data_IF_224539633422
#
_entry.id   IF_224539633422
#
_cell.length_a   1.000
_cell.length_b   1.000
_cell.length_c   1.000
_cell.angle_alpha   90.00
_cell.angle_beta   90.00
_cell.angle_gamma   90.00
#
_symmetry.space_group_name_H-M   'P 1'
#
loop_
_entity.id
_entity.type
_entity.pdbx_description
1 polymer ?
#
# COMPACT_ATOMS: atom_id res chain seq x y z
N UNK A 1 4.33 31.22 -6.20
CA UNK A 1 3.88 29.66 -6.18
C UNK A 1 5.35 29.13 -5.39
N UNK A 2 4.89 29.04 -4.35
CA UNK A 2 6.47 28.16 -3.89
C UNK A 2 6.53 26.61 -4.33
N UNK A 3 8.19 26.42 -4.80
CA UNK A 3 8.15 25.29 -5.56
C UNK A 3 8.22 24.03 -4.68
N UNK A 4 7.52 22.66 -4.64
CA UNK A 4 7.33 21.82 -3.64
C UNK A 4 8.60 21.14 -3.34
N UNK A 5 9.72 21.32 -4.02
CA UNK A 5 11.18 21.09 -3.66
C UNK A 5 12.59 21.86 -4.15
N UNK A 6 13.51 21.88 -3.49
CA UNK A 6 14.31 22.69 -4.16
C UNK A 6 14.89 22.15 -5.93
N UNK A 7 15.38 22.49 -6.31
CA UNK A 7 16.22 22.31 -7.70
C UNK A 7 17.65 22.66 -8.23
N UNK A 8 18.22 23.01 -6.76
CA UNK A 8 19.83 22.66 -6.84
C UNK A 8 20.41 21.47 -7.56
N UNK A 9 21.99 21.69 -7.72
CA UNK A 9 22.03 20.07 -8.00
C UNK A 9 22.35 19.31 -7.30
N UNK A 10 22.83 19.81 -5.92
CA UNK A 10 22.84 19.22 -4.57
C UNK A 10 21.58 18.52 -4.67
N UNK A 11 20.21 19.25 -4.08
CA UNK A 11 19.18 18.67 -3.75
C UNK A 11 18.33 17.58 -4.62
N UNK A 12 18.47 17.76 -6.03
CA UNK A 12 18.35 16.72 -7.31
C UNK A 12 19.43 15.61 -6.96
N UNK A 13 20.64 15.50 -6.85
CA UNK A 13 21.49 14.18 -6.28
C UNK A 13 21.06 13.74 -5.15
N UNK A 14 20.86 14.40 -4.06
CA UNK A 14 20.07 13.71 -2.86
C UNK A 14 19.02 13.30 -3.33
N UNK A 15 17.77 13.79 -3.62
CA UNK A 15 16.76 12.91 -4.17
C UNK A 15 16.51 12.18 -5.16
N UNK A 16 17.19 12.11 -5.93
CA UNK A 16 17.73 10.79 -6.46
C UNK A 16 18.52 10.11 -6.04
N UNK A 17 19.85 10.15 -5.48
CA UNK A 17 20.05 8.77 -4.40
C UNK A 17 18.90 7.89 -3.42
N UNK A 18 18.34 8.62 -2.82
CA UNK A 18 17.15 8.67 -2.08
C UNK A 18 15.86 8.09 -3.00
N UNK A 19 16.17 6.29 -2.94
CA UNK A 19 14.94 5.52 -3.63
C UNK A 19 14.07 5.55 -2.29
N UNK A 20 12.68 6.55 -2.01
CA UNK A 20 12.17 6.55 -0.95
C UNK A 20 10.84 5.37 -1.63
N UNK A 21 11.09 3.88 -0.54
CA UNK A 21 9.84 3.29 -0.53
C UNK A 21 8.55 4.43 0.38
N UNK A 22 7.80 4.53 -0.07
CA UNK A 22 6.82 4.66 0.51
C UNK A 22 5.65 3.73 0.98
N UNK A 23 5.47 3.51 2.00
CA UNK A 23 4.87 2.67 2.65
C UNK A 23 3.09 3.12 2.80
N UNK A 24 3.35 4.25 2.21
CA UNK A 24 1.75 5.14 2.33
C UNK A 24 0.53 3.76 1.82
N UNK A 25 0.73 2.59 0.68
CA UNK A 25 -0.23 2.21 0.15
C UNK A 25 -0.69 1.57 1.45
N UNK A 26 0.32 0.62 1.86
CA UNK A 26 0.47 -0.29 3.23
C UNK A 26 -0.52 0.00 4.33
N UNK A 27 -0.39 1.25 4.53
CA UNK A 27 -0.98 2.06 6.01
C UNK A 27 -1.74 2.49 5.46
N UNK A 28 -2.58 3.07 4.53
CA UNK A 28 -4.00 3.14 4.10
C UNK A 28 -4.93 2.27 3.78
N UNK A 29 -4.01 1.26 3.67
CA UNK A 29 -4.73 -0.34 3.02
C UNK A 29 -4.93 -0.32 4.46
N UNK A 30 -4.26 -0.98 5.26
CA UNK A 30 -4.48 -1.32 6.59
C UNK A 30 -5.56 -0.51 7.74
N UNK A 31 -4.97 0.63 7.65
CA UNK A 31 -5.88 1.76 7.84
C UNK A 31 -7.57 1.50 7.69
N UNK A 32 -7.28 1.33 6.71
CA UNK A 32 -8.88 1.64 5.81
C UNK A 32 -9.77 0.18 5.89
N UNK A 33 -8.89 -0.83 6.25
CA UNK A 33 -9.55 -2.15 6.21
C UNK A 33 -9.93 -2.57 7.30
N UNK A 34 -8.77 -2.70 8.57
CA UNK A 34 -8.84 -2.67 9.72
C UNK A 34 -10.08 -1.38 10.92
N UNK A 35 -10.17 -0.16 10.33
CA UNK A 35 -11.57 0.02 10.63
C UNK A 35 -12.95 -0.27 10.38
N UNK A 36 -12.91 -0.65 8.68
CA UNK A 36 -14.17 -1.61 7.96
C UNK A 36 -14.50 -2.88 8.84
N UNK A 37 -13.42 -3.86 8.76
CA UNK A 37 -13.68 -4.88 9.51
C UNK A 37 -14.27 -4.92 10.82
N UNK A 38 -13.36 -4.41 12.05
CA UNK A 38 -13.89 -4.11 12.94
C UNK A 38 -15.32 -3.65 13.16
N UNK A 39 -15.55 -2.49 12.56
CA UNK A 39 -16.56 -1.64 12.77
C UNK A 39 -17.97 -2.67 12.12
N UNK A 40 -17.75 -3.55 11.32
CA UNK A 40 -18.76 -4.34 10.50
C UNK A 40 -18.85 -4.85 11.87
N UNK A 41 -18.03 -5.77 12.37
CA UNK A 41 -18.24 -6.55 13.63
C UNK A 41 -18.76 -6.07 14.72
N UNK A 42 -18.53 -4.89 15.07
CA UNK A 42 -19.35 -4.21 16.10
C UNK A 42 -21.01 -3.77 16.01
N UNK A 43 -21.20 -3.80 14.32
CA UNK A 43 -22.00 -3.31 14.12
C UNK A 43 -23.47 -4.50 13.79
N UNK A 44 -22.62 -5.52 13.55
CA UNK A 44 -23.25 -6.90 13.22
C UNK A 44 -23.96 -7.45 14.56
N UNK A 45 -23.04 -7.61 15.79
CA UNK A 45 -23.57 -7.84 16.73
C UNK A 45 -23.90 -6.93 17.77
N UNK A 46 -24.35 -5.73 17.11
CA UNK A 46 -24.81 -4.70 18.01
C UNK A 46 -26.70 -5.14 17.61
N UNK A 47 -26.72 -5.28 15.47
CA UNK A 47 -27.74 -5.21 14.92
C UNK A 47 -28.35 -6.57 15.45
N UNK A 48 -27.78 -7.71 16.16
CA UNK A 48 -27.95 -8.96 16.43
C UNK A 48 -28.43 -8.71 18.25
N UNK A 49 -28.49 -7.52 18.74
CA UNK A 49 -29.00 -7.47 20.01
C UNK A 49 -28.19 -8.01 20.97
N UNK A 50 -27.11 -8.51 20.99
CA UNK A 50 -25.49 -9.46 21.45
C UNK A 50 -25.16 -8.30 23.01
N UNK A 51 -25.12 -9.20 23.90
CA UNK A 51 -24.06 -8.75 25.02
C UNK A 51 -23.10 -7.70 24.19
N UNK A 52 -22.62 -6.66 24.90
CA UNK A 52 -21.08 -5.90 24.90
C UNK A 52 -20.06 -6.52 24.88
N UNK A 53 -20.06 -7.80 25.77
CA UNK A 53 -18.68 -8.93 26.15
C UNK A 53 -18.69 -9.31 24.94
N UNK A 54 -19.54 -10.04 23.76
CA UNK A 54 -19.76 -10.42 23.19
C UNK A 54 -19.18 -9.33 21.94
N UNK A 55 -19.40 -7.90 21.61
CA UNK A 55 -18.73 -7.28 20.79
C UNK A 55 -17.34 -6.95 21.34
N UNK A 56 -17.03 -6.96 22.13
CA UNK A 56 -15.50 -6.63 22.55
C UNK A 56 -14.34 -8.08 22.25
N UNK A 57 -15.15 -9.45 22.85
CA UNK A 57 -14.36 -10.87 22.42
C UNK A 57 -14.28 -10.55 20.59
N UNK A 58 -15.40 -10.46 20.22
CA UNK A 58 -15.11 -11.05 18.77
C UNK A 58 -14.22 -9.51 18.03
N UNK A 59 -14.50 -8.39 18.37
CA UNK A 59 -13.64 -7.16 18.00
C UNK A 59 -12.53 -7.42 18.07
N UNK A 60 -11.96 -7.71 19.19
CA UNK A 60 -10.49 -7.73 19.49
C UNK A 60 -9.94 -9.28 18.68
N UNK A 61 -10.96 -10.34 19.08
CA UNK A 61 -10.40 -11.50 18.13
C UNK A 61 -10.46 -10.97 16.39
N UNK A 62 -11.29 -10.72 16.03
CA UNK A 62 -11.41 -9.91 14.88
C UNK A 62 -9.85 -9.39 14.23
N UNK A 63 -9.59 -8.07 15.21
CA UNK A 63 -8.67 -7.10 14.71
C UNK A 63 -7.28 -7.33 14.68
N UNK A 64 -7.25 -8.78 15.83
CA UNK A 64 -5.97 -9.57 15.90
C UNK A 64 -5.39 -10.38 15.01
N UNK A 65 -6.67 -11.42 14.69
CA UNK A 65 -6.04 -12.57 13.38
C UNK A 65 -6.97 -12.00 11.98
N UNK A 66 -7.37 -11.01 11.72
CA UNK A 66 -7.05 -10.07 10.64
C UNK A 66 -5.94 -9.48 10.48
N UNK A 67 -6.16 -8.81 11.05
CA UNK A 67 -4.43 -7.63 10.98
C UNK A 67 -3.38 -8.76 10.75
N UNK A 68 -3.62 -9.26 11.54
CA UNK A 68 -1.71 -10.93 11.34
C UNK A 68 -2.17 -11.45 9.75
N UNK A 69 -3.57 -11.42 9.57
CA UNK A 69 -3.73 -12.28 8.11
C UNK A 69 -3.33 -11.48 6.89
N UNK A 70 -3.81 -9.92 7.16
CA UNK A 70 -3.39 -8.81 6.22
C UNK A 70 -2.22 -9.01 6.17
N UNK A 71 -1.31 -8.55 7.03
CA UNK A 71 0.01 -8.55 7.65
C UNK A 71 0.54 -9.97 6.55
N UNK A 72 0.46 -10.94 6.58
CA UNK A 72 0.93 -12.01 6.33
C UNK A 72 1.09 -12.23 5.02
N UNK A 73 -0.09 -11.90 4.53
CA UNK A 73 -0.75 -11.35 2.92
C UNK A 73 -0.07 -10.69 2.17
N UNK A 74 0.51 -9.60 2.65
CA UNK A 74 1.06 -8.26 2.47
C UNK A 74 2.66 -8.70 2.34
N UNK A 75 2.76 -9.50 3.15
CA UNK A 75 4.19 -10.05 3.25
C UNK A 75 4.71 -11.07 2.24
N UNK A 76 3.94 -11.83 2.24
CA UNK A 76 3.76 -12.77 1.09
C UNK A 76 3.90 -12.14 -0.07
N UNK A 77 3.22 -11.36 -0.79
CA UNK A 77 3.12 -10.66 -1.84
C UNK A 77 4.08 -9.76 -2.63
N UNK A 78 4.78 -9.34 -1.18
CA UNK A 78 5.94 -8.12 -1.54
C UNK A 78 7.41 -8.97 -1.38
N UNK A 79 7.60 -10.27 -0.85
CA UNK A 79 8.21 -11.32 -1.18
C UNK A 79 8.37 -12.00 -2.48
N UNK A 80 7.18 -12.41 -3.03
CA UNK A 80 7.14 -12.77 -4.18
C UNK A 80 7.64 -11.47 -5.18
N UNK A 81 7.44 -10.41 -4.55
CA UNK A 81 7.70 -9.76 -5.87
C UNK A 81 9.47 -9.09 -6.14
N UNK A 82 9.92 -10.05 -4.68
CA UNK A 82 11.57 -9.67 -4.22
C UNK A 82 11.89 -10.65 -5.18
N UNK A 83 11.59 -12.22 -5.15
CA UNK A 83 11.80 -13.00 -5.26
C UNK A 83 11.57 -13.20 -6.84
N UNK A 84 10.91 -13.10 -7.46
CA UNK A 84 10.74 -12.57 -8.81
C UNK A 84 12.39 -11.82 -9.25
N UNK A 85 12.45 -10.60 -9.05
CA UNK A 85 13.21 -9.17 -8.95
C UNK A 85 14.69 -10.00 -8.75
N UNK A 86 14.68 -10.88 -7.90
CA UNK A 86 16.42 -11.86 -8.19
C UNK A 86 16.29 -12.81 -9.24
N UNK A 87 15.30 -13.68 -9.18
CA UNK A 87 14.98 -14.59 -10.71
C UNK A 87 15.08 -13.78 -11.99
N UNK A 88 14.84 -12.70 -12.23
CA UNK A 88 15.05 -11.69 -13.08
C UNK A 88 16.36 -11.44 -13.44
N UNK A 89 17.10 -10.48 -12.42
CA UNK A 89 18.71 -10.73 -12.49
C UNK A 89 19.05 -11.44 -12.76
N UNK A 90 18.79 -12.72 -12.57
CA UNK A 90 19.54 -13.83 -12.64
C UNK A 90 19.65 -14.28 -13.90
N UNK A 91 18.44 -14.29 -14.84
CA UNK A 91 18.50 -14.52 -15.78
C UNK A 91 19.37 -13.56 -16.89
N UNK A 92 19.04 -12.12 -16.44
CA UNK A 92 19.89 -11.42 -16.94
C UNK A 92 21.23 -11.27 -17.45
N UNK A 93 22.06 -12.14 -16.04
CA UNK A 93 23.46 -12.04 -15.41
C UNK A 93 23.68 -12.86 -16.32
N UNK A 94 22.77 -14.33 -16.61
CA UNK A 94 23.18 -15.28 -17.66
C UNK A 94 22.84 -14.96 -19.22
N UNK A 95 21.65 -13.84 -19.21
CA UNK A 95 22.04 -13.83 -20.97
C UNK A 95 23.08 -12.51 -21.32
N UNK A 96 23.88 -11.67 -21.04
CA UNK A 96 24.05 -10.91 -21.00
C UNK A 96 26.06 -11.80 -20.96
N UNK A 97 25.86 -13.06 -19.85
CA UNK A 97 27.52 -13.76 -20.38
C UNK A 97 26.93 -14.25 -21.25
N UNK A 98 26.06 -15.27 -22.12
CA UNK A 98 25.93 -16.12 -22.91
C UNK A 98 25.74 -15.08 -24.81
N UNK A 99 24.64 -14.32 -24.73
CA UNK A 99 24.44 -13.64 -26.00
C UNK A 99 24.40 -12.27 -25.46
N UNK A 100 25.43 -11.64 -25.34
CA UNK A 100 26.36 -10.05 -25.11
C UNK A 100 25.53 -9.47 -26.42
N UNK A 101 25.96 -9.70 -27.46
CA UNK A 101 25.67 -8.65 -28.61
C UNK A 101 23.64 -9.02 -29.17
N UNK A 102 23.34 -9.58 -28.67
CA UNK A 102 21.72 -9.91 -28.53
C UNK A 102 21.22 -8.62 -27.34
N UNK A 103 21.93 -8.73 -26.07
CA UNK A 103 21.13 -8.25 -25.28
C UNK A 103 22.05 -6.52 -25.39
N UNK A 104 22.94 -6.61 -26.15
CA UNK A 104 23.79 -4.90 -26.38
C UNK A 104 22.23 -4.94 -27.43
N UNK A 105 21.87 -5.16 -28.15
CA UNK A 105 20.46 -4.67 -29.36
C UNK A 105 19.60 -4.32 -28.27
N UNK A 106 19.42 -5.07 -27.51
CA UNK A 106 17.83 -4.77 -26.58
C UNK A 106 17.99 -3.23 -25.93
N UNK A 107 19.25 -3.60 -25.22
CA UNK A 107 19.67 -2.02 -24.72
C UNK A 107 19.37 -0.92 -25.61
N UNK A 108 20.26 -1.13 -26.94
CA UNK A 108 20.07 0.06 -27.95
C UNK A 108 18.96 0.51 -28.48
N UNK A 109 17.53 -0.65 -28.71
CA UNK A 109 16.63 -0.59 -28.83
C UNK A 109 15.47 0.37 -27.93
N UNK A 110 15.53 0.37 -26.58
CA UNK A 110 15.11 0.70 -25.42
C UNK A 110 15.60 1.98 -25.49
N UNK A 111 16.57 2.26 -25.42
CA UNK A 111 17.20 3.34 -25.71
C UNK A 111 16.92 4.34 -26.78
N UNK A 112 16.50 3.48 -27.94
CA UNK A 112 15.88 4.48 -29.30
C UNK A 112 14.47 4.50 -28.64
N UNK A 113 13.96 3.94 -28.06
CA UNK A 113 12.37 4.44 -27.50
C UNK A 113 11.91 4.86 -26.98
N UNK A 114 13.45 5.69 -26.25
CA UNK A 114 13.65 6.77 -24.86
C UNK A 114 14.27 8.12 -26.08
N UNK A 115 14.20 7.75 -27.49
CA UNK A 115 14.22 9.18 -28.36
C UNK A 115 15.86 9.52 -28.59
N UNK A 116 16.86 7.96 -27.95
CA UNK A 116 18.32 8.36 -28.70
C UNK A 116 18.39 8.14 -29.94
N UNK A 117 19.32 8.97 -31.03
CA UNK A 117 19.60 8.81 -32.21
C UNK A 117 20.53 8.69 -32.56
N UNK A 118 21.37 8.21 -33.83
CA UNK A 118 22.91 8.51 -34.43
C UNK A 118 23.72 7.80 -33.27
N UNK A 119 24.85 9.05 -33.53
CA UNK A 119 26.38 8.23 -32.96
C UNK A 119 26.01 8.22 -31.09
N UNK A 120 24.96 9.22 -30.60
CA UNK A 120 24.71 9.25 -29.29
C UNK A 120 23.97 7.93 -28.63
N UNK A 121 22.91 7.35 -29.85
CA UNK A 121 22.29 6.29 -29.12
C UNK A 121 23.35 5.19 -29.01
N UNK A 122 24.69 5.06 -30.03
CA UNK A 122 26.02 3.92 -30.31
C UNK A 122 26.66 4.66 -28.54
N UNK A 123 26.83 6.03 -28.49
CA UNK A 123 27.82 5.79 -27.41
C UNK A 123 27.22 5.58 -25.65
N UNK A 124 25.85 5.89 -25.79
CA UNK A 124 24.92 5.49 -24.63
C UNK A 124 25.00 4.27 -24.25
N UNK A 125 24.87 3.21 -25.62
CA UNK A 125 24.30 2.07 -25.73
C UNK A 125 25.59 0.82 -25.03
N UNK A 126 27.04 1.94 -25.41
CA UNK A 126 28.44 1.40 -25.35
C UNK A 126 29.04 1.59 -23.73
N UNK A 127 28.82 3.20 -23.60
CA UNK A 127 29.27 3.37 -21.96
C UNK A 127 27.81 2.53 -21.02
N UNK A 128 26.76 2.29 -21.32
CA UNK A 128 25.84 1.82 -20.11
C UNK A 128 26.25 0.35 -20.11
N UNK A 129 26.56 -0.54 -21.27
CA UNK A 129 27.13 -1.76 -21.66
C UNK A 129 28.31 -2.18 -20.84
N UNK A 130 29.01 -1.34 -20.75
CA UNK A 130 30.28 -0.92 -19.52
C UNK A 130 30.22 -1.38 -18.31
N UNK A 131 29.30 -1.16 -17.85
CA UNK A 131 29.14 -1.48 -15.99
C UNK A 131 27.78 -2.81 -16.39
N UNK A 132 28.05 -4.15 -15.86
CA UNK A 132 27.00 -4.62 -15.97
C UNK A 132 25.71 -4.32 -14.96
N UNK A 133 26.25 -3.85 -13.43
CA UNK A 133 24.99 -3.40 -12.81
C UNK A 133 23.99 -2.59 -13.21
N UNK A 134 24.96 -1.31 -13.93
CA UNK A 134 23.85 -0.24 -14.56
C UNK A 134 23.31 -0.60 -15.85
N UNK A 135 23.07 -1.85 -16.90
CA UNK A 135 22.74 -2.05 -17.89
C UNK A 135 21.49 -3.03 -17.00
N UNK A 136 22.15 -4.50 -16.16
CA UNK A 136 20.96 -5.05 -15.76
C UNK A 136 20.04 -4.22 -15.09
N UNK A 137 20.56 -3.35 -14.31
CA UNK A 137 19.53 -2.14 -14.05
C UNK A 137 18.93 -1.38 -14.91
N UNK A 138 19.15 -1.11 -15.84
CA UNK A 138 18.53 -0.65 -17.04
C UNK A 138 17.20 -1.76 -17.65
N UNK A 139 17.71 -2.86 -18.01
CA UNK A 139 16.81 -3.89 -18.51
C UNK A 139 15.84 -4.24 -17.42
N UNK A 140 16.15 -4.43 -16.41
CA UNK A 140 15.20 -4.86 -14.86
C UNK A 140 13.50 -4.07 -15.20
N UNK A 141 13.97 -2.51 -15.08
CA UNK A 141 13.30 -1.29 -15.69
C UNK A 141 12.63 -1.49 -16.82
N UNK A 142 13.06 -1.37 -17.94
CA UNK A 142 12.85 -0.93 -19.54
C UNK A 142 12.22 -1.96 -20.26
N UNK A 143 12.26 -3.58 -20.17
CA UNK A 143 12.18 -4.57 -20.42
C UNK A 143 11.09 -5.44 -19.54
N UNK A 144 11.58 -5.33 -18.00
CA UNK A 144 10.48 -6.34 -17.34
C UNK A 144 9.48 -5.42 -16.64
N UNK A 145 9.84 -3.88 -16.79
CA UNK A 145 9.27 -3.10 -15.90
C UNK A 145 8.99 -2.96 -14.51
N UNK A 146 10.18 -3.56 -13.68
CA UNK A 146 9.87 -3.70 -12.36
C UNK A 146 10.30 -2.17 -12.09
N UNK A 147 9.63 -1.72 -10.70
CA UNK A 147 9.66 -0.59 -10.15
C UNK A 147 11.36 -0.90 -9.47
N UNK A 148 12.27 0.85 -9.85
CA UNK A 148 13.47 0.63 -8.81
C UNK A 148 13.22 0.43 -7.83
N UNK A 149 12.56 0.56 -7.26
CA UNK A 149 12.69 0.34 -5.28
C UNK A 149 12.35 -1.31 -5.01
N UNK A 150 13.48 -1.26 -4.70
CA UNK A 150 13.60 -2.56 -3.69
C UNK A 150 12.16 -2.82 -2.70
N UNK A 151 11.33 -4.09 -2.98
CA UNK A 151 10.35 -4.48 -1.93
C UNK A 151 11.32 -4.83 -0.60
N UNK A 152 10.42 -4.19 0.73
CA UNK A 152 11.01 -4.69 1.74
C UNK A 152 9.55 -4.85 2.29
N UNK A 153 9.42 -6.88 2.13
CA UNK A 153 8.64 -7.39 2.75
C UNK A 153 8.31 -7.65 4.08
N UNK A 154 8.93 -7.32 5.27
CA UNK A 154 8.56 -6.72 6.72
C UNK A 154 8.43 -5.94 6.99
N UNK A 155 8.70 -4.88 6.80
CA UNK A 155 8.43 -3.34 6.72
C UNK A 155 7.17 -3.36 6.01
N UNK A 156 6.40 -3.58 5.14
CA UNK A 156 5.44 -3.62 4.00
C UNK A 156 4.07 -4.26 5.09
N UNK A 157 4.53 -5.45 5.21
CA UNK A 157 3.89 -6.09 6.82
C UNK A 157 3.26 -5.77 7.92
N UNK A 158 4.57 -4.84 8.71
CA UNK A 158 4.48 -4.55 9.78
C UNK A 158 3.64 -2.86 9.96
N UNK A 159 3.83 -2.18 8.86
CA UNK A 159 2.72 -0.86 8.43
C UNK A 159 2.14 -1.36 8.39
N UNK A 160 1.16 -2.44 7.55
CA UNK A 160 0.27 -2.79 7.27
C UNK A 160 -0.88 -2.94 8.77
N UNK A 161 -0.01 -3.98 9.45
CA UNK A 161 -0.50 -4.55 10.70
C UNK A 161 -0.92 -3.60 11.53
N UNK A 162 -0.02 -2.53 12.00
CA UNK A 162 0.31 -1.57 12.73
C UNK A 162 -1.00 -0.75 12.35
N UNK A 163 -1.24 -0.01 11.14
CA UNK A 163 -2.22 0.57 10.77
C UNK A 163 -3.67 0.05 11.10
N UNK A 164 -3.79 -1.45 10.57
CA UNK A 164 -4.72 -2.09 10.60
C UNK A 164 -5.46 -2.38 12.26
N UNK A 165 -4.26 -2.38 13.69
CA UNK A 165 -4.86 -2.61 14.81
C UNK A 165 -4.81 -1.03 15.07
N UNK A 166 -4.40 -0.20 14.72
CA UNK A 166 -4.57 1.38 15.13
C UNK A 166 -6.15 1.79 15.06
N UNK A 167 -6.50 1.87 13.75
CA UNK A 167 -7.62 1.59 13.00
C UNK A 167 -8.53 0.97 13.46
N UNK A 168 -8.46 -0.29 13.44
CA UNK A 168 -9.54 -1.18 14.18
C UNK A 168 -9.88 -1.02 15.63
N UNK A 169 -8.63 -0.65 16.45
CA UNK A 169 -9.57 -0.16 17.81
C UNK A 169 -10.51 0.75 18.31
N UNK A 170 -10.38 1.37 16.99
CA UNK A 170 -11.08 3.08 17.22
C UNK A 170 -12.75 2.76 17.55
N UNK A 171 -13.08 1.71 16.97
CA UNK A 171 -14.68 1.44 17.13
C UNK A 171 -14.76 0.25 18.01
N UNK A 172 -13.89 -0.47 18.98
CA UNK A 172 -13.84 -0.51 20.05
C UNK A 172 -13.33 0.07 21.15
N UNK A 173 -13.12 0.93 21.48
CA UNK A 173 -12.48 1.67 22.69
C UNK A 173 -13.86 2.44 23.08
N UNK A 174 -14.74 3.00 22.75
CA UNK A 174 -16.41 2.89 23.72
C UNK A 174 -16.89 1.93 24.27
N UNK A 175 -16.45 0.70 24.13
CA UNK A 175 -17.25 -0.50 24.44
C UNK A 175 -16.09 -1.07 25.78
N UNK A 176 -14.88 -0.70 25.11
CA UNK A 176 -13.86 -0.92 26.42
C UNK A 176 -13.58 -0.06 27.79
N UNK A 177 -14.22 0.98 26.96
CA UNK A 177 -14.52 1.88 28.08
C UNK A 177 -16.10 2.05 29.35
N UNK A 178 -16.62 1.85 28.65
CA UNK A 178 -18.06 0.76 29.25
C UNK A 178 -18.70 2.82 29.10
N UNK A 179 -18.41 3.24 28.27
CA UNK A 179 -19.47 4.54 27.68
C UNK A 179 -20.65 4.46 27.68
N UNK A 180 -22.00 5.11 28.30
CA UNK A 180 -22.85 5.47 27.73
C UNK A 180 -23.15 5.58 26.31
N UNK A 181 -23.95 4.84 25.43
CA UNK A 181 -24.33 4.84 24.18
C UNK A 181 -23.17 4.64 23.65
N UNK A 182 -22.37 3.47 23.80
CA UNK A 182 -21.12 3.26 23.09
C UNK A 182 -21.38 2.99 21.80
N UNK A 183 -21.92 2.36 20.96
CA UNK A 183 -22.07 2.14 20.05
C UNK A 183 -22.80 3.03 18.85
N UNK A 184 -23.39 4.26 19.77
CA UNK A 184 -23.07 5.39 19.23
C UNK A 184 -21.81 6.60 19.12
N UNK A 185 -21.10 6.60 19.81
CA UNK A 185 -20.30 6.83 19.58
C UNK A 185 -19.17 6.32 19.10
N UNK A 186 -18.82 4.67 18.67
CA UNK A 186 -18.53 4.04 18.24
C UNK A 186 -18.31 4.43 16.21
N UNK A 187 -19.68 4.74 15.82
CA UNK A 187 -20.10 4.98 15.34
C UNK A 187 -19.16 6.19 14.46
N UNK A 188 -19.71 7.28 15.15
CA UNK A 188 -19.20 8.55 15.25
C UNK A 188 -17.65 8.55 15.22
N UNK A 189 -17.15 8.34 16.04
CA UNK A 189 -15.45 7.83 16.20
C UNK A 189 -15.03 7.07 14.63
N UNK A 190 -15.61 6.45 14.37
CA UNK A 190 -15.28 5.21 13.30
C UNK A 190 -15.33 6.22 11.32
N UNK A 191 -17.01 6.90 11.53
CA UNK A 191 -16.98 7.81 10.64
C UNK A 191 -15.89 9.17 10.65
N UNK A 192 -15.06 9.32 11.49
CA UNK A 192 -14.51 10.36 11.91
C UNK A 192 -12.93 10.24 10.78
N UNK A 193 -12.93 8.66 11.59
CA UNK A 193 -11.32 7.94 11.17
C UNK A 193 -11.98 7.86 9.58
N UNK A 194 -12.68 7.31 8.84
CA UNK A 194 -12.74 6.97 7.70
C UNK A 194 -12.76 8.40 6.73
N UNK A 195 -13.83 9.34 7.54
CA UNK A 195 -13.07 10.56 6.77
C UNK A 195 -11.65 11.11 6.84
N UNK A 196 -11.40 10.99 7.94
CA UNK A 196 -9.39 11.28 8.12
C UNK A 196 -9.01 10.65 6.81
N UNK A 197 -9.24 9.37 7.36
CA UNK A 197 -8.02 8.27 5.99
C UNK A 197 -8.53 8.81 4.71
N UNK A 198 -9.54 8.98 4.04
CA UNK A 198 -9.73 9.72 2.89
C UNK A 198 -9.19 10.94 2.45
N UNK A 199 -9.47 11.94 3.43
CA UNK A 199 -8.43 12.94 3.49
C UNK A 199 -7.07 13.00 3.45
N UNK A 200 -6.59 12.05 4.47
CA UNK A 200 -5.16 12.24 4.10
C UNK A 200 -4.46 11.55 2.75
N UNK A 201 -5.78 9.89 2.08
CA UNK A 201 -5.55 9.84 1.01
C UNK A 201 -5.14 10.64 -0.11
N UNK A 202 -5.97 11.69 0.08
CA UNK A 202 -6.46 12.53 -0.76
C UNK A 202 -5.08 13.73 -0.87
N UNK A 203 -4.00 13.87 -0.07
CA UNK A 203 -2.36 14.37 -0.58
C UNK A 203 -1.98 13.82 -1.84
N UNK A 204 -1.98 12.64 -2.14
CA UNK A 204 -2.01 12.25 -2.78
C UNK A 204 -2.58 11.75 -4.05
N UNK A 205 -3.55 12.87 -4.63
CA UNK A 205 -4.82 13.15 -5.14
C UNK A 205 -4.94 14.26 -6.29
N UNK A 206 -5.13 14.53 -7.37
CA UNK A 206 -6.10 15.86 -8.23
C UNK A 206 -7.24 15.76 -7.66
N UNK A 207 -7.61 14.79 -6.84
CA UNK A 207 -9.41 14.96 -5.79
C UNK A 207 -9.27 16.18 -5.04
N UNK A 208 -10.20 17.11 -4.31
CA UNK A 208 -10.03 17.48 -3.50
C UNK A 208 -10.14 16.56 -2.10
N UNK A 209 -9.97 17.17 -0.87
CA UNK A 209 -10.03 16.24 0.15
C UNK A 209 -11.42 16.03 0.40
N UNK A 210 -12.57 16.65 0.40
CA UNK A 210 -13.72 16.15 1.04
C UNK A 210 -14.50 15.31 0.60
N UNK A 211 -14.24 15.52 -1.07
CA UNK A 211 -14.47 13.99 -1.96
C UNK A 211 -14.11 12.65 -1.56
N UNK A 212 -12.43 12.58 -1.22
CA UNK A 212 -12.07 11.54 -1.32
C UNK A 212 -12.29 11.42 0.37
N UNK A 213 -12.57 11.71 1.23
CA UNK A 213 -13.00 11.75 3.02
C UNK A 213 -14.49 10.88 2.74
N UNK A 214 -15.38 11.63 1.92
CA UNK A 214 -16.69 11.43 2.02
C UNK A 214 -16.49 9.45 0.64
N UNK A 215 -15.88 9.80 -0.14
CA UNK A 215 -16.08 8.28 -1.13
C UNK A 215 -15.66 7.38 0.22
N UNK A 216 -14.78 7.43 0.97
CA UNK A 216 -14.38 6.39 1.72
C UNK A 216 -15.34 5.99 3.45
N UNK A 217 -15.66 7.38 3.72
CA UNK A 217 -17.02 7.25 4.87
C UNK A 217 -18.12 6.04 3.85
N UNK A 218 -18.60 6.35 3.02
CA UNK A 218 -19.67 5.92 2.48
C UNK A 218 -19.58 4.67 2.04
N UNK A 219 -18.25 4.04 1.65
CA UNK A 219 -18.06 2.46 1.43
C UNK A 219 -17.50 1.82 3.01
N UNK A 220 -17.64 2.14 3.69
CA UNK A 220 -17.35 2.01 5.09
C UNK A 220 -19.26 1.81 5.69
N UNK A 221 -19.83 3.22 5.53
CA UNK A 221 -20.78 3.53 6.02
C UNK A 221 -21.84 1.85 5.27
N UNK A 222 -21.83 1.83 4.00
CA UNK A 222 -22.24 0.99 3.37
C UNK A 222 -22.19 -0.78 3.53
N UNK A 223 -20.63 -0.91 4.38
CA UNK A 223 -19.91 -2.39 5.01
C UNK A 223 -20.65 -2.35 6.14
N UNK A 224 -20.69 -1.13 7.39
CA UNK A 224 -21.82 -1.54 8.46
C UNK A 224 -23.26 -1.54 7.86
N UNK A 225 -23.75 -1.46 7.10
CA UNK A 225 -25.02 -0.98 7.02
C UNK A 225 -25.18 -3.20 6.55
N UNK A 226 -24.54 -3.30 5.83
CA UNK A 226 -25.00 -4.62 5.54
C UNK A 226 -24.40 -5.54 6.60
N UNK A 227 -23.30 -5.22 7.30
CA UNK A 227 -23.41 -6.16 8.64
C UNK A 227 -24.29 -6.40 9.76
N UNK A 228 -24.84 -4.71 9.73
CA UNK A 228 -25.68 -4.62 11.00
C UNK A 228 -27.31 -5.12 10.20
N UNK A 229 -27.60 -4.69 9.10
CA UNK A 229 -28.70 -5.81 8.41
C UNK A 229 -29.10 -7.29 8.66
N UNK A 230 -27.96 -7.71 8.01
CA UNK A 230 -27.64 -9.29 8.51
C UNK A 230 -27.67 -9.57 9.78
N UNK A 231 -26.93 -8.72 10.81
CA UNK A 231 -27.14 -8.91 12.00
C UNK A 231 -28.53 -8.90 12.86
N UNK A 232 -29.46 -8.16 12.06
CA UNK A 232 -30.72 -7.57 12.63
C UNK A 232 -31.43 -9.10 11.90
N UNK A 233 -31.23 -9.98 10.96
CA UNK A 233 -31.94 -10.97 10.77
C UNK A 233 -31.70 -12.00 12.12
N UNK A 234 -30.72 -12.41 12.99
CA UNK A 234 -30.38 -13.21 14.00
C UNK A 234 -30.98 -12.05 15.39
N UNK A 235 -31.61 -11.11 15.31
CA UNK A 235 -32.35 -10.56 16.90
C UNK A 235 -32.82 -11.32 17.71
N UNK A 236 -31.91 -11.44 18.70
CA UNK A 236 -32.49 -12.09 19.89
C UNK A 236 -32.96 -11.44 21.29
#
# INVERSE_FOLDING_TARGET
>A
MALEHGHSATDIAERLASTRVGHLRDIVYGAIDGAITTFAIVAGVEGAGLPTTVIIALGLANMLADGFSMAASNYSGTKAELDDRHRIRAVEEKHIATVPDGEREELRQILRLKGLRGPVLEQATAQIASDNDTWIGVMMTDEYGLSPAHPRPLSAAGATFLAFVVAGSVPLIPFLLGIGSAFAWATAMTAAVFFAIGTAKSRWSLAPWWRSGLETLLIGAVAAAIAFGVGRLFHV
#
